data_IF_093419194505
#
_entry.id   IF_093419194505
#
_cell.length_a   1.000
_cell.length_b   1.000
_cell.length_c   1.000
_cell.angle_alpha   90.00
_cell.angle_beta   90.00
_cell.angle_gamma   90.00
#
_symmetry.space_group_name_H-M   'P 1'
#
loop_
_entity.id
_entity.type
_entity.pdbx_description
1 polymer ?
#
# COMPACT_ATOMS: atom_id res chain seq x y z
N UNK A 1 -5.69 13.97 5.35
CA UNK A 1 -6.37 12.76 5.07
C UNK A 1 -7.44 12.24 6.33
N UNK A 2 -8.57 12.68 5.82
CA UNK A 2 -9.80 11.76 7.14
C UNK A 2 -9.38 10.30 7.25
N UNK A 3 -10.04 10.39 8.70
CA UNK A 3 -10.12 8.73 9.35
C UNK A 3 -11.23 8.15 8.66
N UNK A 4 -12.34 8.95 8.23
CA UNK A 4 -12.87 8.19 7.43
C UNK A 4 -12.83 7.51 6.16
N UNK A 5 -11.51 7.79 5.80
CA UNK A 5 -11.20 6.95 4.44
C UNK A 5 -10.39 6.25 4.96
N UNK A 6 -9.74 6.31 5.82
CA UNK A 6 -9.10 4.92 6.15
C UNK A 6 -10.18 4.05 6.38
N UNK A 7 -10.97 4.03 7.66
CA UNK A 7 -12.45 2.92 7.66
C UNK A 7 -13.07 2.56 6.48
N UNK A 8 -12.83 3.51 5.19
CA UNK A 8 -14.07 2.77 4.13
C UNK A 8 -12.93 1.87 4.01
N UNK A 9 -11.42 2.42 3.58
CA UNK A 9 -10.51 1.54 3.05
C UNK A 9 -10.63 0.18 3.40
N UNK A 10 -10.74 0.35 5.10
CA UNK A 10 -10.60 -1.08 6.13
C UNK A 10 -12.24 -1.80 5.82
N UNK A 11 -13.17 -1.24 5.88
CA UNK A 11 -14.29 -1.63 5.19
C UNK A 11 -14.19 -2.65 3.72
N UNK A 12 -13.73 -2.30 2.80
CA UNK A 12 -13.48 -2.50 1.63
C UNK A 12 -12.45 -3.85 1.71
N UNK A 13 -11.07 -3.67 2.08
CA UNK A 13 -10.14 -4.92 2.35
C UNK A 13 -10.59 -5.61 3.28
N UNK A 14 -11.58 -5.49 4.54
CA UNK A 14 -12.28 -6.44 5.40
C UNK A 14 -13.15 -7.44 4.70
N UNK A 15 -13.62 -7.22 3.38
CA UNK A 15 -14.11 -8.59 2.40
C UNK A 15 -13.63 -9.38 1.88
N UNK A 16 -12.37 -8.70 1.81
CA UNK A 16 -10.82 -9.46 1.27
C UNK A 16 -10.15 -10.36 2.27
N UNK A 17 -10.45 -10.18 3.34
CA UNK A 17 -9.51 -10.39 5.03
C UNK A 17 -8.36 -9.89 5.03
N UNK A 18 -8.44 -8.57 4.11
CA UNK A 18 -6.83 -7.89 3.61
C UNK A 18 -6.60 -6.56 4.80
N UNK A 19 -8.14 -6.44 5.39
CA UNK A 19 -7.58 -5.37 6.42
C UNK A 19 -8.44 -5.71 7.48
N UNK A 20 -8.18 -5.48 8.85
CA UNK A 20 -9.18 -5.55 9.77
C UNK A 20 -10.78 -5.30 9.99
N UNK A 21 -11.40 -6.28 9.34
CA UNK A 21 -12.91 -6.09 9.26
C UNK A 21 -13.82 -5.10 10.03
N UNK A 22 -13.19 -4.93 11.37
CA UNK A 22 -13.68 -3.70 12.66
C UNK A 22 -12.76 -3.90 13.63
N UNK A 23 -12.45 -2.66 13.83
CA UNK A 23 -11.71 -2.29 15.03
C UNK A 23 -12.68 -2.12 16.41
N UNK A 24 -13.77 -2.34 16.24
CA UNK A 24 -14.82 -2.23 17.55
C UNK A 24 -15.12 -3.80 17.68
N UNK A 25 -15.11 -3.80 19.09
CA UNK A 25 -15.05 -5.09 19.92
C UNK A 25 -15.96 -6.13 19.90
N UNK A 26 -16.72 -5.71 19.06
CA UNK A 26 -18.20 -6.53 18.73
C UNK A 26 -18.81 -6.97 16.83
N UNK A 27 -18.86 -8.22 16.74
CA UNK A 27 -19.35 -8.51 15.68
C UNK A 27 -18.83 -9.29 14.22
N UNK A 28 -18.25 -9.91 14.35
CA UNK A 28 -18.10 -10.44 13.04
C UNK A 28 -18.61 -12.42 12.85
N UNK A 29 -19.86 -12.48 12.54
CA UNK A 29 -20.55 -13.25 12.23
C UNK A 29 -20.20 -14.71 12.00
N UNK A 30 -18.70 -14.62 11.92
CA UNK A 30 -17.40 -15.88 11.47
C UNK A 30 -16.22 -16.05 12.27
N UNK A 31 -15.79 -16.60 12.90
CA UNK A 31 -14.56 -16.10 13.40
C UNK A 31 -13.20 -15.96 12.29
N UNK A 32 -12.98 -14.86 12.61
CA UNK A 32 -11.94 -14.15 11.91
C UNK A 32 -10.93 -14.90 11.57
N UNK A 33 -10.37 -15.89 12.23
CA UNK A 33 -9.12 -16.91 11.94
C UNK A 33 -9.41 -17.79 10.67
N UNK A 34 -10.49 -18.18 11.18
CA UNK A 34 -11.30 -19.20 9.94
C UNK A 34 -11.61 -18.91 8.26
N UNK A 35 -11.98 -17.20 8.78
CA UNK A 35 -12.48 -16.43 7.28
C UNK A 35 -11.49 -16.42 6.44
N UNK A 36 -10.31 -15.68 7.34
CA UNK A 36 -8.96 -15.84 6.74
C UNK A 36 -8.08 -16.92 6.01
N UNK A 37 -8.70 -18.30 7.39
CA UNK A 37 -7.90 -19.37 6.35
C UNK A 37 -8.81 -19.91 5.15
N UNK A 38 -9.99 -19.41 5.09
CA UNK A 38 -10.86 -19.37 3.92
C UNK A 38 -9.96 -19.25 2.82
N UNK A 39 -10.23 -17.82 2.72
CA UNK A 39 -9.32 -16.95 1.90
C UNK A 39 -8.10 -17.26 1.54
N UNK A 40 -7.20 -18.16 2.45
CA UNK A 40 -6.00 -18.64 2.30
C UNK A 40 -6.07 -19.63 1.42
N UNK A 41 -6.46 -20.50 1.64
CA UNK A 41 -7.03 -22.10 0.98
C UNK A 41 -7.72 -21.73 -0.67
N UNK A 42 -8.57 -20.81 -0.50
CA UNK A 42 -9.25 -20.30 -1.89
C UNK A 42 -8.04 -19.58 -2.94
N UNK A 43 -7.47 -18.54 -2.44
CA UNK A 43 -6.24 -18.11 -3.10
C UNK A 43 -5.37 -19.39 -3.57
N UNK A 44 -4.74 -20.19 -2.82
CA UNK A 44 -4.22 -21.35 -2.52
C UNK A 44 -4.59 -22.42 -4.16
N UNK A 45 -5.61 -22.71 -3.68
CA UNK A 45 -6.64 -23.39 -4.86
C UNK A 45 -6.30 -22.87 -5.84
N UNK A 46 -7.15 -21.49 -6.12
CA UNK A 46 -7.19 -20.70 -7.80
C UNK A 46 -6.05 -20.73 -8.17
N UNK A 47 -4.66 -20.28 -7.50
CA UNK A 47 -3.33 -20.32 -8.25
C UNK A 47 -3.02 -21.56 -8.68
N UNK A 48 -3.43 -22.98 -7.76
CA UNK A 48 -3.30 -24.20 -8.24
C UNK A 48 -3.74 -24.42 -9.88
N UNK A 49 -5.10 -23.84 -9.89
CA UNK A 49 -5.82 -24.31 -10.80
C UNK A 49 -5.48 -23.45 -12.26
N UNK A 50 -4.71 -21.99 -11.81
CA UNK A 50 -4.30 -21.00 -13.16
C UNK A 50 -2.64 -21.78 -13.47
N UNK A 51 -1.61 -21.96 -12.63
CA UNK A 51 -0.81 -23.08 -12.73
C UNK A 51 -0.56 -24.25 -13.48
N UNK A 52 -1.97 -25.28 -13.58
CA UNK A 52 -2.04 -25.74 -14.63
C UNK A 52 -2.32 -25.31 -15.85
N UNK A 53 -3.24 -24.66 -16.22
CA UNK A 53 -3.60 -23.81 -17.41
C UNK A 53 -2.49 -23.18 -18.09
N UNK A 54 -1.61 -22.66 -17.17
CA UNK A 54 -0.50 -21.80 -17.51
C UNK A 54 0.73 -22.52 -17.86
N UNK A 55 0.72 -23.89 -17.64
CA UNK A 55 1.83 -24.77 -17.92
C UNK A 55 1.95 -24.62 -19.75
N UNK A 56 1.01 -24.75 -20.45
CA UNK A 56 1.40 -24.36 -22.16
C UNK A 56 1.99 -23.24 -22.44
N UNK A 57 1.94 -22.08 -21.64
CA UNK A 57 1.96 -20.93 -22.28
C UNK A 57 3.83 -20.53 -21.35
N UNK A 58 4.19 -21.62 -20.25
CA UNK A 58 5.58 -21.24 -19.58
C UNK A 58 6.50 -21.95 -20.93
N UNK A 59 5.75 -23.42 -21.22
CA UNK A 59 6.80 -23.49 -22.69
C UNK A 59 6.81 -23.04 -24.18
N UNK A 60 6.67 -21.90 -23.83
CA UNK A 60 7.03 -20.91 -24.76
C UNK A 60 7.61 -19.45 -24.53
N UNK A 61 7.57 -19.42 -23.46
CA UNK A 61 9.11 -18.57 -22.64
C UNK A 61 10.27 -19.09 -22.72
N UNK A 62 10.96 -18.24 -23.00
CA UNK A 62 12.68 -18.22 -22.92
C UNK A 62 12.69 -18.67 -21.53
N UNK A 63 13.93 -18.97 -21.01
CA UNK A 63 14.52 -19.41 -19.76
C UNK A 63 14.75 -18.44 -18.84
N UNK A 64 15.09 -16.86 -19.12
CA UNK A 64 15.13 -15.72 -18.56
C UNK A 64 13.48 -15.45 -18.01
N UNK A 65 12.72 -15.03 -19.16
CA UNK A 65 11.28 -15.36 -18.95
C UNK A 65 10.57 -15.96 -18.24
N UNK A 66 10.61 -16.95 -18.19
CA UNK A 66 10.01 -18.02 -17.40
C UNK A 66 10.51 -17.83 -15.92
N UNK A 67 12.03 -17.47 -15.74
CA UNK A 67 12.57 -17.04 -14.19
C UNK A 67 11.48 -16.02 -13.59
N UNK A 68 11.15 -15.26 -14.69
CA UNK A 68 10.83 -13.38 -14.24
C UNK A 68 9.09 -13.53 -13.82
N UNK A 69 8.83 -14.73 -15.37
CA UNK A 69 7.00 -14.73 -14.21
C UNK A 69 6.90 -15.67 -13.18
N UNK A 70 8.15 -16.90 -13.09
CA UNK A 70 7.48 -17.48 -12.09
C UNK A 70 7.73 -16.87 -10.81
N UNK A 71 8.97 -15.99 -10.41
CA UNK A 71 9.37 -15.14 -9.59
C UNK A 71 8.25 -14.34 -9.21
N UNK A 72 7.45 -13.10 -10.07
CA UNK A 72 6.52 -12.57 -9.98
C UNK A 72 5.21 -13.08 -9.32
N UNK A 73 5.19 -14.86 -10.14
CA UNK A 73 3.70 -15.25 -9.39
C UNK A 73 4.23 -15.50 -8.21
N UNK A 74 5.33 -15.95 -7.59
CA UNK A 74 5.52 -16.28 -6.33
C UNK A 74 5.55 -15.26 -5.16
N UNK A 75 6.16 -14.02 -5.36
CA UNK A 75 6.08 -13.28 -5.08
C UNK A 75 4.84 -12.03 -4.89
N UNK A 76 3.70 -12.21 -5.73
CA UNK A 76 2.40 -11.99 -5.42
C UNK A 76 1.45 -12.88 -4.56
N UNK A 77 1.76 -14.60 -4.46
CA UNK A 77 1.03 -15.18 -3.74
C UNK A 77 1.85 -14.51 -2.79
N UNK A 78 3.09 -14.62 -2.23
CA UNK A 78 3.75 -14.45 -0.83
C UNK A 78 2.84 -12.94 0.18
N UNK A 79 2.84 -12.17 -1.28
CA UNK A 79 2.31 -10.78 -0.75
C UNK A 79 0.92 -11.00 0.00
N UNK A 80 0.14 -11.20 -1.27
CA UNK A 80 -1.47 -11.72 -0.88
C UNK A 80 -1.88 -12.45 0.50
N UNK A 81 -0.71 -13.84 0.48
CA UNK A 81 -0.67 -14.54 2.12
C UNK A 81 -0.52 -13.66 3.29
N UNK A 82 0.93 -13.09 3.13
CA UNK A 82 0.98 -11.90 4.04
C UNK A 82 0.54 -10.69 4.84
N UNK A 83 -0.55 -10.42 4.06
CA UNK A 83 -1.42 -8.81 4.52
C UNK A 83 -2.37 -10.33 4.82
N UNK A 84 -3.08 -11.05 4.71
CA UNK A 84 -3.83 -11.83 5.43
C UNK A 84 -3.52 -12.10 6.99
N UNK A 85 -2.18 -12.54 6.57
CA UNK A 85 -1.71 -13.07 8.04
C UNK A 85 -1.23 -12.08 9.15
N UNK A 86 -0.46 -10.81 8.59
CA UNK A 86 -0.63 -9.76 8.99
C UNK A 86 -1.86 -9.04 9.52
N UNK A 87 -3.27 -8.91 8.80
CA UNK A 87 -4.40 -8.80 8.99
C UNK A 87 -4.82 -9.67 10.44
N UNK A 88 -4.62 -10.66 10.60
CA UNK A 88 -5.24 -11.83 11.50
C UNK A 88 -4.25 -11.74 12.83
N UNK A 89 -2.90 -11.66 12.91
CA UNK A 89 -2.09 -12.04 13.38
C UNK A 89 -1.56 -10.58 14.14
N UNK A 90 -1.82 -9.21 13.77
CA UNK A 90 -1.39 -8.02 14.23
C UNK A 90 -2.28 -7.29 14.44
N UNK A 91 -3.67 -7.79 14.97
CA UNK A 91 -4.45 -7.07 15.87
C UNK A 91 -4.54 -6.13 16.78
N UNK A 92 -3.71 -6.40 17.86
CA UNK A 92 -3.05 -5.64 18.97
C UNK A 92 -2.65 -4.11 17.85
N UNK A 93 -1.34 -4.53 17.08
CA UNK A 93 -1.04 -4.04 17.07
C UNK A 93 -1.74 -2.26 15.69
N UNK A 94 -2.88 -3.31 15.27
CA UNK A 94 -4.06 -2.40 14.46
C UNK A 94 -4.61 -1.25 15.57
N UNK A 95 -4.65 -2.15 16.53
CA UNK A 95 -5.59 -1.16 17.26
C UNK A 95 -4.90 -0.03 18.46
N UNK A 96 -3.63 -0.60 18.62
CA UNK A 96 -2.19 0.51 19.17
C UNK A 96 -2.20 1.78 17.66
N UNK A 97 -2.52 1.26 16.86
CA UNK A 97 -1.76 2.19 15.23
C UNK A 97 -3.09 3.36 15.41
N UNK A 98 -4.69 2.61 15.58
CA UNK A 98 -5.45 3.49 15.52
C UNK A 98 -5.63 4.45 16.56
N UNK A 99 -5.65 4.28 17.76
CA UNK A 99 -5.52 4.99 19.06
C UNK A 99 -4.65 6.06 18.77
N UNK A 100 -3.63 5.51 18.47
CA UNK A 100 -2.34 6.44 18.44
C UNK A 100 -3.00 7.50 17.32
N UNK A 101 -3.12 7.35 16.31
CA UNK A 101 -3.74 8.41 15.46
C UNK A 101 -5.02 8.92 15.61
N UNK A 102 -5.77 8.14 16.46
CA UNK A 102 -6.74 9.28 16.94
C UNK A 102 -6.13 10.60 17.89
N UNK A 103 -5.30 9.78 18.91
CA UNK A 103 -5.09 11.24 19.88
C UNK A 103 -3.88 12.19 18.49
N UNK A 104 -2.85 11.99 17.62
CA UNK A 104 -2.58 12.93 16.78
C UNK A 104 -3.65 13.68 16.28
N UNK A 105 -4.90 13.86 15.69
CA UNK A 105 -5.93 13.95 15.10
C UNK A 105 -6.43 14.87 15.92
N UNK A 106 -6.72 15.24 17.40
CA UNK A 106 -7.59 16.31 18.23
C UNK A 106 -7.30 17.48 17.53
N UNK A 107 -8.50 17.58 17.02
CA UNK A 107 -8.88 18.91 16.69
C UNK A 107 -9.17 19.97 15.42
N UNK A 108 -9.25 18.89 14.43
CA UNK A 108 -9.80 19.09 13.45
C UNK A 108 -10.77 18.29 12.43
N UNK A 109 -11.91 17.45 12.47
CA UNK A 109 -12.11 17.00 11.35
C UNK A 109 -12.80 17.82 10.56
N UNK A 110 -11.75 17.54 9.48
CA UNK A 110 -12.29 18.70 8.23
C UNK A 110 -13.29 18.46 7.88
N UNK A 111 -14.24 19.14 7.42
CA UNK A 111 -15.48 19.04 6.65
C UNK A 111 -15.12 18.87 5.46
N UNK A 112 -14.46 18.01 4.64
CA UNK A 112 -14.65 17.99 3.48
C UNK A 112 -15.19 16.82 3.19
N UNK A 113 -16.31 17.71 2.64
CA UNK A 113 -18.04 16.70 1.77
C UNK A 113 -17.29 15.81 1.30
N UNK A 114 -15.85 15.67 0.41
CA UNK A 114 -15.35 15.01 -0.65
C UNK A 114 -14.04 14.20 -0.34
N UNK A 115 -14.20 13.86 0.96
CA UNK A 115 -13.08 13.04 1.32
C UNK A 115 -13.04 11.41 0.98
N UNK A 116 -14.08 10.96 0.23
CA UNK A 116 -13.88 9.68 -0.71
C UNK A 116 -13.32 9.99 -1.96
N UNK A 117 -13.43 11.06 -2.15
CA UNK A 117 -13.02 11.10 -3.76
C UNK A 117 -11.51 10.86 -4.53
N UNK A 118 -10.42 11.21 -3.85
CA UNK A 118 -9.26 10.07 -3.92
C UNK A 118 -8.78 9.19 -4.10
N UNK A 119 -9.82 7.94 -3.38
CA UNK A 119 -9.80 6.62 -3.57
C UNK A 119 -11.02 6.50 -4.59
N UNK A 120 -12.07 6.70 -4.88
CA UNK A 120 -12.49 6.90 -5.52
C UNK A 120 -11.78 6.92 -7.11
N UNK A 121 -11.49 8.04 -7.21
CA UNK A 121 -10.35 8.20 -8.36
C UNK A 121 -9.93 7.59 -8.88
N UNK A 122 -8.92 6.85 -7.81
CA UNK A 122 -7.82 6.12 -8.21
C UNK A 122 -8.46 4.31 -8.27
N UNK A 123 -9.67 4.25 -7.90
CA UNK A 123 -10.04 3.09 -7.95
C UNK A 123 -10.95 2.98 -9.75
N UNK A 124 -11.26 4.30 -10.30
CA UNK A 124 -11.77 3.82 -11.54
C UNK A 124 -10.54 4.27 -12.64
N UNK A 125 -9.40 4.98 -12.36
CA UNK A 125 -8.50 4.52 -12.72
C UNK A 125 -8.10 3.17 -13.02
N UNK A 126 -7.99 2.70 -11.87
CA UNK A 126 -7.37 1.56 -11.91
C UNK A 126 -8.43 0.30 -12.56
N UNK A 127 -9.63 0.11 -12.52
CA UNK A 127 -10.58 -0.17 -13.14
C UNK A 127 -10.37 0.04 -14.49
N UNK A 128 -10.35 1.32 -14.87
CA UNK A 128 -9.98 1.33 -16.59
C UNK A 128 -8.68 1.12 -17.41
N UNK A 129 -7.75 0.71 -16.33
CA UNK A 129 -6.23 0.31 -17.11
C UNK A 129 -7.04 -1.07 -17.11
N UNK A 130 -7.34 -1.91 -16.09
CA UNK A 130 -7.63 -3.03 -15.98
C UNK A 130 -8.65 -4.22 -17.24
N UNK A 131 -9.85 -3.12 -17.01
CA UNK A 131 -10.44 -3.53 -18.87
C UNK A 131 -9.96 -3.14 -19.68
N UNK A 132 -9.21 -1.75 -20.40
CA UNK A 132 -8.33 -1.73 -21.35
C UNK A 132 -7.05 -2.99 -21.34
N UNK A 133 -6.52 -3.57 -20.20
CA UNK A 133 -5.58 -4.26 -20.58
C UNK A 133 -5.85 -5.79 -20.51
N UNK A 134 -7.25 -6.15 -20.15
CA UNK A 134 -8.04 -7.27 -20.38
C UNK A 134 -8.44 -7.07 -22.15
N UNK A 135 -9.17 -6.13 -22.73
CA UNK A 135 -9.49 -6.01 -23.86
C UNK A 135 -7.95 -6.49 -24.65
N UNK A 136 -7.02 -5.82 -24.46
CA UNK A 136 -5.66 -5.74 -25.55
C UNK A 136 -5.35 -7.68 -25.24
N UNK A 137 -5.48 -8.14 -24.06
CA UNK A 137 -4.88 -9.61 -23.56
C UNK A 137 -6.00 -10.88 -24.47
N UNK A 138 -7.41 -10.51 -24.28
CA UNK A 138 -8.26 -11.15 -24.81
C UNK A 138 -8.03 -10.77 -26.70
N UNK A 139 -7.86 -10.07 -26.97
CA UNK A 139 -7.52 -9.71 -28.37
C UNK A 139 -6.41 -11.10 -29.37
N UNK A 140 -5.40 -10.73 -27.82
CA UNK A 140 -3.78 -11.76 -28.29
C UNK A 140 -4.34 -13.04 -27.67
N UNK A 141 -4.87 -13.48 -27.21
CA UNK A 141 -5.08 -14.89 -26.50
C UNK A 141 -6.83 -15.51 -26.85
N UNK A 142 -7.83 -14.13 -26.90
CA UNK A 142 -8.75 -14.91 -27.16
C UNK A 142 -9.78 -15.21 -25.64
N UNK A 143 -10.77 -16.21 -26.04
CA UNK A 143 -11.54 -15.92 -24.37
C UNK A 143 -10.98 -17.05 -23.37
N UNK A 144 -10.15 -17.67 -23.80
CA UNK A 144 -9.20 -18.43 -22.43
C UNK A 144 -8.37 -17.76 -21.90
N UNK A 145 -8.12 -16.49 -21.79
CA UNK A 145 -7.86 -15.14 -21.02
C UNK A 145 -8.38 -15.90 -19.42
N UNK A 146 -10.04 -15.79 -19.32
CA UNK A 146 -10.19 -15.88 -17.84
C UNK A 146 -9.82 -17.08 -17.62
N UNK A 147 -9.42 -18.12 -17.84
CA UNK A 147 -9.16 -19.44 -17.15
C UNK A 147 -7.66 -19.31 -16.96
N UNK A 148 -6.83 -18.29 -17.70
CA UNK A 148 -5.10 -18.13 -17.37
C UNK A 148 -5.16 -16.54 -16.25
N UNK A 149 -5.77 -15.92 -16.45
CA UNK A 149 -5.81 -14.39 -15.59
C UNK A 149 -6.31 -14.08 -14.70
N UNK A 150 -7.82 -14.98 -14.67
CA UNK A 150 -8.93 -14.22 -13.17
C UNK A 150 -8.57 -13.86 -12.24
N UNK A 151 -7.64 -15.12 -11.77
CA UNK A 151 -6.92 -15.10 -10.41
C UNK A 151 -5.63 -14.16 -9.72
N UNK A 152 -5.04 -13.62 -11.34
CA UNK A 152 -4.11 -12.87 -11.19
C UNK A 152 -4.78 -11.24 -11.03
N UNK A 153 -5.65 -10.93 -11.90
CA UNK A 153 -5.91 -9.62 -11.74
C UNK A 153 -7.24 -10.01 -10.46
N UNK A 154 -7.60 -10.49 -9.89
CA UNK A 154 -8.20 -10.39 -8.68
C UNK A 154 -7.57 -10.15 -7.62
N UNK A 155 -5.92 -10.57 -7.71
CA UNK A 155 -4.96 -10.70 -6.77
C UNK A 155 -4.08 -9.20 -6.57
N UNK A 156 -4.44 -8.69 -7.91
CA UNK A 156 -4.01 -7.43 -8.14
C UNK A 156 -5.29 -6.33 -7.71
N UNK A 157 -6.05 -6.39 -7.91
CA UNK A 157 -7.07 -5.77 -7.17
C UNK A 157 -7.13 -5.65 -5.79
N UNK A 158 -6.72 -6.79 -4.97
CA UNK A 158 -6.67 -6.91 -3.63
C UNK A 158 -5.77 -6.15 -3.21
N UNK A 159 -4.48 -6.20 -4.10
CA UNK A 159 -3.02 -5.65 -3.62
C UNK A 159 -3.32 -3.75 -3.82
N UNK A 160 -4.21 -3.11 -5.12
CA UNK A 160 -4.55 -2.08 -5.05
C UNK A 160 -5.28 -1.06 -3.42
N UNK A 161 -6.29 -2.46 -2.75
CA UNK A 161 -6.74 -1.86 -1.79
C UNK A 161 -5.47 -2.05 -0.27
N UNK A 162 -4.52 -2.69 -0.51
CA UNK A 162 -3.39 -2.53 0.83
C UNK A 162 -2.41 -1.29 0.00
N UNK A 163 -2.25 -1.40 -1.55
CA UNK A 163 -1.62 0.22 -1.59
C UNK A 163 -2.53 1.64 -0.97
N UNK A 164 -3.60 1.43 -1.62
CA UNK A 164 -4.27 2.40 -0.74
C UNK A 164 -4.23 2.09 0.64
N UNK A 165 -4.52 1.50 1.17
CA UNK A 165 -4.25 1.56 2.79
C UNK A 165 -2.88 2.13 3.17
N UNK A 166 -1.80 1.83 2.81
CA UNK A 166 -0.53 1.93 2.96
C UNK A 166 -0.57 3.57 3.03
N UNK A 167 -0.79 3.79 1.81
CA UNK A 167 -0.72 5.14 1.18
C UNK A 167 -1.75 6.12 2.45
N UNK A 168 -2.99 5.85 2.55
CA UNK A 168 -3.88 6.76 3.49
C UNK A 168 -3.10 6.66 4.90
N UNK A 169 -2.18 5.55 5.34
CA UNK A 169 -1.45 5.76 6.16
C UNK A 169 -0.56 6.53 6.79
N UNK A 170 0.10 6.60 5.14
CA UNK A 170 2.11 7.67 5.38
C UNK A 170 0.86 9.03 5.66
N UNK A 171 0.25 9.34 5.04
CA UNK A 171 -0.35 10.37 4.59
C UNK A 171 -0.64 11.23 6.00
N UNK A 172 -1.25 10.38 6.83
CA UNK A 172 -1.96 10.64 8.15
C UNK A 172 -0.73 10.94 9.10
N UNK A 173 0.43 9.83 9.39
CA UNK A 173 2.14 10.37 9.49
C UNK A 173 2.28 11.33 9.14
N UNK A 174 2.01 11.80 7.65
CA UNK A 174 2.60 13.39 7.68
C UNK A 174 2.20 14.33 7.85
N UNK A 175 0.67 13.98 7.96
CA UNK A 175 -0.13 15.32 8.38
C UNK A 175 0.18 15.63 9.68
N UNK A 176 0.71 14.59 11.01
CA UNK A 176 0.92 14.58 12.08
C UNK A 176 2.17 15.47 12.16
N UNK A 177 3.15 14.63 11.51
CA UNK A 177 4.83 15.68 11.30
C UNK A 177 4.22 17.26 11.11
N UNK A 178 3.54 17.66 9.79
CA UNK A 178 3.65 18.91 9.51
C UNK A 178 2.72 19.78 10.77
N UNK A 179 1.36 19.11 11.28
CA UNK A 179 0.75 20.05 12.60
C UNK A 179 2.39 20.13 13.65
N UNK A 180 3.07 18.77 14.07
CA UNK A 180 4.00 19.08 14.83
C UNK A 180 5.06 20.27 14.48
N UNK A 181 5.50 20.33 13.13
CA UNK A 181 6.16 21.00 12.73
C UNK A 181 5.76 23.00 12.42
N UNK A 182 4.60 22.78 12.25
CA UNK A 182 3.72 24.17 12.34
C UNK A 182 3.87 24.73 13.93
N UNK A 183 3.66 23.41 14.81
CA UNK A 183 3.66 24.21 16.14
C UNK A 183 4.96 24.39 16.69
N UNK A 184 5.51 23.56 16.03
CA UNK A 184 7.14 24.22 16.75
C UNK A 184 7.64 25.32 15.76
N UNK A 185 7.10 26.05 14.36
CA UNK A 185 7.27 27.10 14.16
C UNK A 185 6.78 28.57 14.98
N UNK A 186 5.57 27.92 15.24
CA UNK A 186 4.50 29.46 15.59
C UNK A 186 5.13 29.53 17.29
N UNK A 187 6.22 28.64 17.93
CA UNK A 187 6.91 29.39 19.11
C UNK A 187 7.42 30.44 18.82
N UNK A 188 7.04 31.49 19.23
CA UNK A 188 7.95 32.91 19.78
C UNK A 188 9.03 32.25 20.32
N UNK A 189 10.66 32.72 20.07
CA UNK A 189 11.85 32.82 21.49
C UNK A 189 11.35 33.16 22.36
N UNK A 190 10.75 34.17 23.22
CA UNK A 190 10.28 35.21 23.83
C UNK A 190 9.21 34.79 24.84
N UNK A 191 7.99 33.77 24.18
CA UNK A 191 7.54 33.14 24.84
C UNK A 191 7.52 31.66 25.07
N UNK A 192 8.90 30.86 25.45
CA UNK A 192 8.35 29.79 25.82
C UNK A 192 7.38 29.28 27.20
N UNK A 193 6.51 29.07 26.57
CA UNK A 193 5.03 28.15 27.09
C UNK A 193 5.66 26.96 27.64
N UNK A 194 5.79 26.57 28.89
CA UNK A 194 5.96 25.49 29.11
C UNK A 194 4.69 24.34 28.98
N UNK A 195 3.95 24.97 28.70
CA UNK A 195 2.57 23.63 28.51
C UNK A 195 2.63 23.87 27.21
N UNK A 196 3.41 24.52 26.08
CA UNK A 196 3.40 23.92 24.80
C UNK A 196 4.20 23.36 24.36
N UNK A 197 5.35 23.35 25.24
CA UNK A 197 6.53 22.37 25.00
C UNK A 197 6.37 21.01 25.14
N UNK A 198 5.81 20.86 26.45
CA UNK A 198 5.40 19.85 26.57
C UNK A 198 4.28 18.66 25.84
N UNK A 199 3.13 19.81 25.29
CA UNK A 199 2.47 19.11 24.61
C UNK A 199 3.21 18.38 23.03
N UNK A 200 3.67 19.42 22.78
CA UNK A 200 4.78 19.17 21.44
C UNK A 200 5.57 17.72 21.39
N UNK A 201 6.16 17.55 22.77
CA UNK A 201 7.20 16.37 23.48
C UNK A 201 6.05 15.12 23.09
N UNK A 202 5.17 15.55 24.04
CA UNK A 202 4.14 13.98 23.88
C UNK A 202 3.84 13.73 22.49
N UNK A 203 3.22 14.96 21.53
CA UNK A 203 2.92 14.67 20.04
C UNK A 203 4.34 14.03 19.14
N UNK A 204 5.74 14.17 19.28
CA UNK A 204 6.88 13.59 19.09
C UNK A 204 7.00 12.13 19.69
N UNK A 205 6.50 11.66 20.56
CA UNK A 205 6.76 10.30 21.20
C UNK A 205 5.63 9.70 21.00
N UNK A 206 4.49 10.41 20.50
CA UNK A 206 3.13 9.61 20.24
C UNK A 206 3.45 9.37 18.92
N UNK A 207 3.62 10.29 17.69
CA UNK A 207 4.41 9.85 16.18
C UNK A 207 5.22 9.33 16.37
N UNK A 208 6.77 9.00 16.83
CA UNK A 208 7.37 7.97 16.96
C UNK A 208 6.77 6.49 16.85
N UNK A 209 6.04 6.74 18.33
CA UNK A 209 5.47 5.47 18.70
C UNK A 209 4.50 5.26 17.19
N UNK A 210 3.77 6.13 16.42
CA UNK A 210 2.77 5.74 15.36
C UNK A 210 3.92 4.78 14.30
N UNK A 211 5.15 5.66 14.26
CA UNK A 211 6.11 4.98 13.14
C UNK A 211 6.27 3.91 13.23
N UNK A 212 6.72 3.31 14.36
CA UNK A 212 7.31 1.99 15.07
C UNK A 212 6.60 1.41 14.54
N UNK A 213 4.90 1.62 14.97
CA UNK A 213 3.87 0.60 14.51
C UNK A 213 3.83 -0.08 13.10
N UNK A 214 3.54 1.24 12.68
CA UNK A 214 3.62 1.23 11.35
C UNK A 214 4.35 0.49 10.55
N UNK A 215 5.63 0.24 10.86
CA UNK A 215 6.38 0.02 10.55
C UNK A 215 6.46 -1.85 10.74
N UNK A 216 5.67 -2.04 12.09
CA UNK A 216 5.88 -3.44 12.11
C UNK A 216 4.94 -3.83 11.50
N UNK A 217 3.61 -3.06 11.03
CA UNK A 217 2.30 -3.57 9.85
C UNK A 217 2.80 -4.02 9.19
N UNK A 218 3.58 -2.91 8.37
CA UNK A 218 3.70 -2.61 6.41
C UNK A 218 5.03 -2.81 6.76
N UNK A 219 5.93 -2.70 7.18
CA UNK A 219 7.23 -2.77 6.93
C UNK A 219 7.56 -3.86 5.54
N UNK A 220 7.23 -5.33 6.43
CA UNK A 220 7.85 -6.53 5.54
C UNK A 220 6.36 -6.79 3.69
N UNK A 221 5.35 -6.03 3.95
CA UNK A 221 4.40 -5.63 2.78
C UNK A 221 5.57 -4.94 1.90
N UNK A 222 5.45 -3.54 2.48
CA UNK A 222 6.26 -2.56 1.56
C UNK A 222 7.14 -3.39 0.93
N UNK A 223 8.24 -4.02 1.82
CA UNK A 223 9.23 -4.85 0.99
C UNK A 223 9.02 -6.07 0.16
N UNK A 224 8.32 -6.59 0.29
CA UNK A 224 7.27 -7.30 -0.67
C UNK A 224 6.62 -6.78 -2.03
N UNK A 225 6.39 -5.94 -1.66
CA UNK A 225 5.57 -4.96 -3.07
C UNK A 225 6.71 -4.32 -3.34
N UNK A 226 7.75 -4.01 -2.97
CA UNK A 226 8.97 -3.36 -3.88
C UNK A 226 9.80 -4.41 -4.35
N UNK A 227 9.64 -5.29 -4.30
CA UNK A 227 9.93 -6.85 -5.14
C UNK A 227 9.53 -7.10 -5.95
N UNK A 228 7.72 -7.36 -5.66
CA UNK A 228 6.77 -7.68 -7.19
C UNK A 228 6.86 -6.31 -8.05
N UNK A 229 6.91 -5.23 -7.55
CA UNK A 229 7.30 -4.31 -8.82
C UNK A 229 8.18 -4.02 -9.35
N UNK A 230 9.38 -4.77 -8.93
CA UNK A 230 10.88 -4.91 -9.52
C UNK A 230 11.08 -6.26 -10.38
N UNK A 231 10.13 -7.24 -9.92
CA UNK A 231 10.02 -8.37 -11.24
C UNK A 231 9.39 -8.06 -12.04
N UNK A 232 8.19 -7.18 -12.12
CA UNK A 232 6.79 -6.94 -13.18
C UNK A 232 8.23 -5.86 -14.29
N UNK A 233 8.58 -5.06 -14.00
CA UNK A 233 9.43 -3.99 -14.77
C UNK A 233 10.47 -5.28 -15.41
N UNK A 234 11.65 -5.79 -14.59
CA UNK A 234 12.22 -6.74 -15.68
C UNK A 234 11.45 -6.97 -16.50
N UNK A 235 10.56 -8.09 -16.02
CA UNK A 235 9.97 -8.75 -17.13
C UNK A 235 9.46 -7.77 -18.14
N UNK A 236 9.32 -6.40 -18.34
CA UNK A 236 8.29 -5.59 -18.98
C UNK A 236 9.49 -5.35 -19.95
N UNK A 237 10.71 -5.25 -19.45
CA UNK A 237 12.25 -4.82 -20.33
C UNK A 237 12.89 -6.23 -20.98
N UNK A 238 12.43 -7.13 -20.56
CA UNK A 238 12.77 -8.41 -21.10
C UNK A 238 11.70 -8.65 -22.27
N UNK A 239 10.13 -8.19 -22.46
CA UNK A 239 9.34 -8.42 -23.50
C UNK A 239 9.49 -7.57 -24.53
N UNK A 240 10.05 -6.45 -24.06
CA UNK A 240 10.78 -5.15 -25.47
C UNK A 240 12.30 -5.55 -25.85
N UNK A 241 12.63 -6.19 -25.04
CA UNK A 241 14.22 -6.79 -25.37
C UNK A 241 13.74 -7.72 -26.84
N UNK A 242 12.85 -8.74 -26.28
CA UNK A 242 12.31 -10.14 -27.19
C UNK A 242 11.99 -10.34 -28.48
N UNK A 243 10.85 -8.78 -28.58
CA UNK A 243 9.99 -8.98 -29.90
C UNK A 243 9.53 -9.45 -30.21
N UNK A 244 8.00 -9.71 -28.83
CA UNK A 244 7.97 -11.02 -29.44
C UNK A 244 6.61 -10.41 -30.62
N UNK A 245 6.21 -11.31 -31.47
CA UNK A 245 5.65 -11.01 -32.84
C UNK A 245 4.04 -11.24 -32.40
N UNK A 246 3.93 -11.23 -31.19
CA UNK A 246 2.14 -11.23 -30.77
C UNK A 246 1.94 -10.27 -29.47
N UNK A 247 2.92 -9.59 -29.50
CA UNK A 247 2.66 -9.22 -27.97
C UNK A 247 3.11 -7.48 -28.36
N UNK A 248 1.68 -6.50 -28.99
CA UNK A 248 1.70 -5.16 -29.25
C UNK A 248 2.47 -4.52 -27.95
N UNK A 249 3.65 -3.47 -28.70
CA UNK A 249 4.38 -2.61 -27.84
C UNK A 249 2.89 -1.65 -26.74
N UNK A 250 1.93 -1.40 -27.50
CA UNK A 250 0.90 -1.11 -26.83
C UNK A 250 0.85 -1.48 -25.24
N UNK A 251 0.46 -2.89 -25.04
CA UNK A 251 0.47 -3.72 -23.81
C UNK A 251 1.69 -3.74 -23.00
N UNK A 252 2.97 -3.66 -23.55
CA UNK A 252 3.94 -3.25 -22.54
C UNK A 252 4.60 -1.90 -22.18
N UNK A 253 3.86 -0.90 -22.80
CA UNK A 253 3.77 0.46 -22.62
C UNK A 253 2.65 0.64 -21.47
N UNK A 254 1.37 -0.24 -21.53
CA UNK A 254 0.81 0.39 -20.81
C UNK A 254 0.32 -0.82 -19.46
N UNK A 255 1.07 -2.02 -19.65
CA UNK A 255 1.50 -2.61 -18.25
C UNK A 255 2.83 -1.61 -17.26
N UNK A 256 3.97 -0.82 -18.51
CA UNK A 256 4.55 -0.23 -17.82
C UNK A 256 4.26 0.82 -16.86
N UNK A 257 3.50 1.84 -17.89
CA UNK A 257 2.37 3.11 -17.43
C UNK A 257 1.82 2.78 -15.73
N UNK A 258 0.81 1.71 -15.59
CA UNK A 258 0.46 1.30 -14.50
C UNK A 258 1.26 0.83 -13.49
N UNK A 259 2.67 0.07 -13.81
CA UNK A 259 3.87 -0.07 -12.49
C UNK A 259 4.19 1.44 -12.24
N UNK A 260 4.32 1.97 -13.29
CA UNK A 260 5.07 3.13 -12.92
C UNK A 260 4.04 4.08 -11.87
N UNK A 261 2.50 4.35 -12.52
CA UNK A 261 1.44 4.83 -11.73
C UNK A 261 1.51 4.49 -10.63
N UNK A 262 1.48 3.05 -10.05
CA UNK A 262 1.69 2.30 -8.53
C UNK A 262 2.51 2.91 -8.20
N UNK A 263 3.72 2.85 -8.52
CA UNK A 263 5.19 3.75 -7.92
C UNK A 263 4.79 4.57 -7.79
N UNK A 264 4.97 5.52 -8.63
CA UNK A 264 4.59 7.11 -8.55
C UNK A 264 3.23 7.51 -7.81
N UNK A 265 2.24 7.03 -7.47
CA UNK A 265 1.55 7.27 -6.81
C UNK A 265 1.98 6.72 -4.96
N UNK A 266 3.00 5.76 -4.92
CA UNK A 266 3.80 5.31 -3.66
C UNK A 266 4.62 6.56 -3.79
N UNK A 267 5.64 6.94 -4.46
CA UNK A 267 6.68 7.98 -4.78
C UNK A 267 6.30 9.28 -4.76
N UNK A 268 5.18 9.81 -4.90
CA UNK A 268 4.68 11.16 -4.54
C UNK A 268 4.47 11.29 -3.05
N UNK A 269 4.16 10.24 -2.67
CA UNK A 269 3.77 9.90 -1.10
C UNK A 269 5.22 9.90 -0.63
N UNK A 270 6.00 9.61 -1.09
CA UNK A 270 7.32 9.87 -0.90
C UNK A 270 8.15 10.64 -0.81
N UNK A 271 8.34 11.34 -2.13
CA UNK A 271 8.65 12.34 -2.40
C UNK A 271 8.04 13.65 -2.32
N UNK A 272 6.59 13.69 -1.88
CA UNK A 272 6.27 14.39 -0.59
C UNK A 272 7.00 14.84 0.70
N UNK A 273 6.91 13.28 1.34
CA UNK A 273 7.84 13.25 2.84
C UNK A 273 9.52 13.69 2.32
N UNK A 274 10.08 13.35 1.51
CA UNK A 274 11.33 13.35 1.16
C UNK A 274 11.63 14.74 0.48
N UNK A 275 11.15 15.85 -0.64
CA UNK A 275 11.19 17.13 -0.87
C UNK A 275 10.57 18.07 -0.02
N UNK A 276 9.83 17.91 0.77
CA UNK A 276 8.92 18.84 1.84
C UNK A 276 10.26 18.91 3.36
N UNK A 277 10.76 17.58 3.56
CA UNK A 277 12.23 17.30 4.76
C UNK A 277 13.37 18.29 3.95
N UNK A 278 13.57 18.40 2.88
CA UNK A 278 14.33 19.01 2.38
C UNK A 278 14.16 20.44 2.28
N UNK A 279 12.85 20.87 1.18
CA UNK A 279 12.92 22.24 1.17
C UNK A 279 12.45 23.14 2.79
N UNK A 280 12.63 22.62 3.74
CA UNK A 280 12.36 23.13 4.74
C UNK A 280 13.66 23.64 5.76
N UNK A 281 14.98 23.26 4.72
CA UNK A 281 16.31 22.97 5.62
C UNK A 281 16.15 22.63 7.25
N UNK A 282 15.15 21.51 7.18
CA UNK A 282 15.16 20.47 8.51
C UNK A 282 16.07 19.41 8.89
N UNK A 283 17.14 19.13 7.76
CA UNK A 283 18.08 18.35 8.42
C UNK A 283 19.12 18.75 9.24
N UNK A 284 19.38 20.25 8.85
CA UNK A 284 20.19 20.88 11.01
C UNK A 284 18.92 21.42 11.91
N UNK A 285 17.68 21.13 11.27
CA UNK A 285 17.15 21.24 12.72
C UNK A 285 17.04 19.71 13.76
N UNK A 286 17.08 18.88 12.65
CA UNK A 286 17.10 17.16 12.90
C UNK A 286 18.02 17.23 14.11
N UNK A 287 19.57 17.58 13.41
CA UNK A 287 20.50 17.27 13.96
C UNK A 287 20.53 18.17 15.16
N UNK A 288 20.56 19.73 15.04
CA UNK A 288 20.75 20.56 16.59
C UNK A 288 18.87 20.20 17.27
N UNK A 289 18.25 19.82 16.96
CA UNK A 289 17.34 18.65 18.46
C UNK A 289 17.84 17.90 18.90
N UNK A 290 18.48 16.84 17.91
CA UNK A 290 18.69 15.57 18.65
C UNK A 290 20.07 15.96 19.74
N UNK A 291 21.16 17.06 19.21
CA UNK A 291 22.09 17.60 19.84
C UNK A 291 21.53 18.37 21.14
N UNK A 292 20.98 18.63 21.41
CA UNK A 292 19.49 19.07 22.83
C UNK A 292 19.76 17.58 23.51
N UNK A 293 18.83 17.01 22.57
CA UNK A 293 18.40 15.91 23.51
C UNK A 293 19.46 15.23 24.42
N UNK A 294 20.82 15.45 23.42
CA UNK A 294 22.04 14.56 24.43
C UNK A 294 22.27 15.78 25.52
N UNK A 295 22.26 16.73 25.25
CA UNK A 295 22.64 17.91 26.16
C UNK A 295 21.66 18.55 27.84
N UNK A 296 21.13 17.49 27.75
CA UNK A 296 20.05 17.54 28.86
C UNK A 296 19.55 16.22 28.97
#
# INVERSE_FOLDING_TARGET
>A
MPLKLLKLVFKIGGLFAMSPARIEKNGLVFPSKAYSLLWIILLSAGISVTAVYRTTSYKTLSTIGLMLQASTDVILFILNISTILVTVTKKYEWNKFIDVLKILRNGSEDMNVFWFTPFLATNVVFVIIMIYETYLVIQIIGPDFFNLYAIEYFQLYAQFIVYSMIYSCLNMILDSIQNISKAINSLKPNRLNSFLLKQIKSDFRALSQCVEIFNNIFGWLILLLIGFTFFELLRSVQVMIMGTRNTTVATVIIRSMFIIWLMVSFQIASNKILLRSLRSGRLTVFSSVIQLSKKL
#
